data_IF_106455864413
#
_entry.id   IF_106455864413
#
_cell.length_a   1.000
_cell.length_b   1.000
_cell.length_c   1.000
_cell.angle_alpha   90.00
_cell.angle_beta   90.00
_cell.angle_gamma   90.00
#
_symmetry.space_group_name_H-M   'P 1'
#
loop_
_entity.id
_entity.type
_entity.pdbx_description
1 polymer ?
#
# COMPACT_ATOMS: atom_id res chain seq x y z
N UNK A 1 -15.87 -15.00 17.58
CA UNK A 1 -14.89 -14.25 16.52
C UNK A 1 -13.80 -14.79 16.77
N UNK A 2 -12.68 -16.03 15.66
CA UNK A 2 -11.97 -16.07 15.64
C UNK A 2 -10.74 -15.04 15.43
N UNK A 3 -9.33 -15.41 16.31
CA UNK A 3 -8.71 -14.35 16.75
C UNK A 3 -7.74 -14.00 15.03
N UNK A 4 -8.16 -14.29 14.29
CA UNK A 4 -7.83 -13.53 12.82
C UNK A 4 -8.58 -12.50 12.40
N UNK A 5 -9.82 -12.99 12.66
CA UNK A 5 -10.75 -11.98 12.42
C UNK A 5 -10.80 -10.35 13.24
N UNK A 6 -10.13 -10.47 15.10
CA UNK A 6 -9.80 -9.87 15.79
C UNK A 6 -8.56 -8.76 15.43
N UNK A 7 -7.63 -9.65 15.04
CA UNK A 7 -6.62 -8.72 14.50
C UNK A 7 -6.60 -8.09 13.27
N UNK A 8 -7.24 -8.72 12.44
CA UNK A 8 -7.58 -8.21 10.53
C UNK A 8 -8.53 -7.04 11.64
N UNK A 9 -9.24 -6.85 12.33
CA UNK A 9 -9.96 -5.49 12.27
C UNK A 9 -9.11 -4.81 13.32
N UNK A 10 -8.17 -5.05 13.91
CA UNK A 10 -7.36 -4.23 15.00
C UNK A 10 -6.51 -3.29 13.57
N UNK A 11 -5.78 -4.40 12.90
CA UNK A 11 -4.70 -3.92 11.92
C UNK A 11 -5.80 -3.07 11.16
N UNK A 12 -7.03 -3.01 10.45
CA UNK A 12 -7.58 -1.77 9.77
C UNK A 12 -7.98 -0.42 10.65
N UNK A 13 -7.92 -0.43 11.66
CA UNK A 13 -8.66 0.41 12.25
C UNK A 13 -7.08 1.13 12.16
N UNK A 14 -5.92 0.63 13.02
CA UNK A 14 -4.50 1.38 12.53
C UNK A 14 -4.14 2.15 11.33
N UNK A 15 -4.45 1.26 10.01
CA UNK A 15 -4.26 1.88 8.90
C UNK A 15 -4.98 2.45 8.44
N UNK A 16 -6.84 2.66 9.04
CA UNK A 16 -7.31 3.92 8.68
C UNK A 16 -6.75 4.77 9.67
N UNK A 17 -6.63 4.93 10.56
CA UNK A 17 -6.03 5.74 11.63
C UNK A 17 -4.89 6.52 11.23
N UNK A 18 -4.01 5.75 10.64
CA UNK A 18 -2.76 6.44 10.17
C UNK A 18 -3.14 6.85 8.73
N UNK A 19 -4.08 6.59 7.82
CA UNK A 19 -4.06 7.13 6.33
C UNK A 19 -4.83 8.62 6.87
N UNK A 20 -5.72 8.74 7.93
CA UNK A 20 -6.30 9.71 8.17
C UNK A 20 -5.15 10.84 8.68
N UNK A 21 -4.16 10.05 9.18
CA UNK A 21 -3.25 11.19 10.01
C UNK A 21 -2.19 11.74 9.10
N UNK A 22 -1.44 10.95 7.69
CA UNK A 22 -1.16 11.09 6.59
C UNK A 22 -1.61 12.12 5.96
N UNK A 23 -2.75 12.93 5.98
CA UNK A 23 -3.45 13.62 5.27
C UNK A 23 -3.63 15.00 6.42
N UNK A 24 -4.22 14.89 7.80
CA UNK A 24 -4.04 15.67 8.06
C UNK A 24 -2.94 16.44 8.88
N UNK A 25 -1.84 15.73 8.88
CA UNK A 25 -0.57 16.02 10.00
C UNK A 25 0.03 17.24 8.89
N UNK A 26 0.08 18.30 10.22
CA UNK A 26 0.48 19.77 9.50
C UNK A 26 2.22 19.58 9.75
N UNK A 27 3.34 18.54 9.70
CA UNK A 27 4.72 18.43 9.85
C UNK A 27 4.40 17.64 9.27
N UNK A 28 5.40 17.13 7.94
CA UNK A 28 5.54 16.44 7.08
C UNK A 28 6.42 15.16 7.82
N UNK A 29 7.15 15.62 8.57
CA UNK A 29 8.27 14.53 8.84
C UNK A 29 7.18 13.41 9.35
N UNK A 30 5.83 13.59 10.65
CA UNK A 30 4.72 13.18 11.26
C UNK A 30 3.82 13.01 10.24
N UNK A 31 3.46 13.25 9.49
CA UNK A 31 2.89 12.46 8.01
C UNK A 31 3.54 11.25 6.95
N UNK A 32 4.89 11.57 7.01
CA UNK A 32 5.70 10.70 6.60
C UNK A 32 5.48 9.39 7.64
N UNK A 33 6.39 9.91 8.98
CA UNK A 33 5.77 8.55 9.84
C UNK A 33 4.45 7.70 10.42
N UNK A 34 3.38 8.43 9.72
CA UNK A 34 2.29 7.68 9.88
C UNK A 34 1.96 7.05 8.38
N UNK A 35 2.47 7.39 7.29
CA UNK A 35 2.64 6.75 6.32
C UNK A 35 3.55 5.67 6.25
N UNK A 36 4.39 5.29 7.12
CA UNK A 36 5.39 4.23 7.50
C UNK A 36 4.20 3.31 8.04
N UNK A 37 3.82 3.59 9.40
CA UNK A 37 3.17 2.73 9.85
C UNK A 37 1.85 2.43 9.19
N UNK A 38 1.14 2.94 8.10
CA UNK A 38 0.54 2.01 6.99
C UNK A 38 1.08 1.21 6.11
N UNK A 39 1.77 1.39 5.72
CA UNK A 39 2.55 0.47 5.35
C UNK A 39 2.56 -0.46 5.40
N UNK A 40 3.12 -0.40 7.13
CA UNK A 40 3.72 -1.36 7.63
C UNK A 40 1.85 -2.70 8.40
N UNK A 41 1.30 -1.71 8.72
CA UNK A 41 -0.03 -2.34 8.72
C UNK A 41 -0.65 -3.33 7.68
N UNK A 42 -0.15 -2.27 6.69
CA UNK A 42 -1.08 -2.98 5.15
C UNK A 42 -0.08 -4.54 4.96
N UNK A 43 1.03 -4.46 5.61
CA UNK A 43 1.85 -5.71 5.43
C UNK A 43 1.59 -6.75 5.89
N UNK A 44 0.83 -6.27 7.46
CA UNK A 44 0.78 -7.36 8.45
C UNK A 44 -1.11 -7.46 8.04
N UNK A 45 -1.53 -7.10 7.11
CA UNK A 45 -3.07 -7.32 6.47
C UNK A 45 -2.58 -8.33 5.68
N UNK A 46 -1.74 -7.95 4.87
CA UNK A 46 -1.86 -8.55 3.89
C UNK A 46 -0.80 -10.38 4.13
N UNK A 47 -0.36 -10.44 5.65
CA UNK A 47 0.29 -11.72 5.96
C UNK A 47 -0.87 -12.53 6.29
N UNK A 48 -1.60 -12.12 6.77
CA UNK A 48 -3.54 -12.55 7.45
C UNK A 48 -4.00 -12.88 6.23
N UNK A 49 -4.01 -12.93 5.43
CA UNK A 49 -4.35 -12.33 3.66
C UNK A 49 -3.85 -13.68 2.98
N UNK A 50 -2.55 -14.36 3.53
CA UNK A 50 -2.01 -15.22 3.15
C UNK A 50 -0.82 -14.84 2.06
N UNK A 51 -0.83 -13.61 1.87
CA UNK A 51 -0.40 -12.97 0.43
C UNK A 51 1.10 -12.58 1.19
N UNK A 52 2.14 -13.51 1.47
CA UNK A 52 3.11 -13.50 1.93
C UNK A 52 4.45 -13.22 1.42
N UNK A 53 4.76 -12.96 -0.24
CA UNK A 53 5.82 -12.54 -0.69
C UNK A 53 5.19 -10.84 -0.38
N UNK A 54 3.92 -10.41 -1.04
CA UNK A 54 3.36 -9.11 -0.89
C UNK A 54 3.62 -8.54 0.45
N UNK A 55 3.58 -9.10 1.38
CA UNK A 55 4.08 -8.60 2.93
C UNK A 55 5.40 -8.27 3.43
N UNK A 56 5.47 -9.02 2.72
CA UNK A 56 7.56 -9.19 2.98
C UNK A 56 8.38 -7.52 2.00
N UNK A 57 7.50 -7.71 0.73
CA UNK A 57 8.22 -6.98 -0.13
C UNK A 57 7.38 -5.62 0.18
N UNK A 58 6.56 -4.76 0.79
CA UNK A 58 5.94 -3.64 1.16
C UNK A 58 6.85 -3.39 2.50
N UNK A 59 7.23 -4.43 3.02
CA UNK A 59 7.84 -4.01 4.54
C UNK A 59 9.68 -4.23 4.35
N UNK A 60 10.22 -4.89 3.47
CA UNK A 60 11.39 -4.24 2.73
C UNK A 60 11.63 -3.52 2.24
N UNK A 61 10.61 -2.99 1.24
CA UNK A 61 11.08 -1.89 0.01
C UNK A 61 10.52 -0.81 0.53
N UNK A 62 8.95 -0.87 0.88
CA UNK A 62 8.50 0.43 1.20
C UNK A 62 8.43 1.03 2.97
N UNK A 63 8.77 0.14 3.33
CA UNK A 63 9.05 0.58 4.73
C UNK A 63 10.48 0.94 5.02
N UNK A 64 11.32 -0.13 4.93
CA UNK A 64 12.90 -0.36 4.87
C UNK A 64 14.05 0.58 4.34
N UNK A 65 13.56 0.82 2.87
CA UNK A 65 14.32 1.68 1.75
C UNK A 65 13.84 3.05 1.38
N UNK A 66 12.37 2.75 0.98
CA UNK A 66 11.57 3.88 0.65
C UNK A 66 11.33 4.88 1.62
N UNK A 67 10.74 4.40 2.74
CA UNK A 67 10.45 5.52 3.87
C UNK A 67 11.51 5.76 4.24
N UNK A 68 12.75 5.38 4.64
CA UNK A 68 13.55 5.84 5.13
C UNK A 68 14.28 7.33 4.58
N UNK A 69 14.72 7.09 2.97
CA UNK A 69 15.38 7.73 2.13
C UNK A 69 13.94 8.79 2.35
N UNK A 70 12.94 8.86 2.40
CA UNK A 70 11.84 10.27 1.98
C UNK A 70 11.98 10.50 3.76
N UNK A 71 12.19 9.86 4.67
CA UNK A 71 12.12 10.70 5.62
C UNK A 71 13.42 11.69 5.46
N UNK A 72 14.46 10.58 5.47
CA UNK A 72 15.76 11.84 5.22
C UNK A 72 15.58 12.84 4.48
N UNK A 73 15.11 12.72 3.30
CA UNK A 73 14.88 13.96 2.15
C UNK A 73 14.12 14.91 2.71
N UNK A 74 12.96 14.62 3.57
CA UNK A 74 12.01 15.78 4.09
C UNK A 74 12.57 16.17 5.36
N UNK A 75 13.73 15.69 5.96
CA UNK A 75 14.60 16.13 7.35
C UNK A 75 15.29 17.47 6.75
N UNK A 76 16.32 16.88 5.56
CA UNK A 76 17.07 17.60 5.03
C UNK A 76 16.39 18.60 4.24
N UNK A 77 15.21 19.11 3.78
CA UNK A 77 14.18 19.75 2.92
C UNK A 77 13.39 20.76 3.99
N UNK A 78 14.07 22.22 3.89
CA UNK A 78 13.30 23.20 4.47
C UNK A 78 12.04 23.84 3.78
N UNK A 79 11.23 22.78 4.37
CA UNK A 79 9.65 22.84 3.11
C UNK A 79 9.24 24.09 4.58
N UNK A 80 8.81 25.07 3.34
CA UNK A 80 7.89 26.24 3.99
C UNK A 80 6.64 25.68 3.70
N UNK A 81 6.16 25.33 4.91
CA UNK A 81 4.70 24.59 5.68
C UNK A 81 3.53 25.39 5.06
N UNK A 82 3.71 27.05 4.97
CA UNK A 82 2.83 27.96 5.14
C UNK A 82 1.99 28.23 4.13
N UNK A 83 3.33 27.82 2.82
CA UNK A 83 2.38 28.52 1.54
C UNK A 83 2.01 27.28 0.45
N UNK A 84 2.48 25.99 1.53
CA UNK A 84 1.72 24.83 0.87
C UNK A 84 0.37 24.60 1.06
N UNK A 85 -0.10 25.50 2.32
CA UNK A 85 -1.15 25.70 2.85
C UNK A 85 -2.24 26.28 2.73
N UNK A 86 -1.71 27.25 1.72
CA UNK A 86 -2.12 28.30 0.56
C UNK A 86 -3.72 28.02 -0.32
N UNK A 87 -4.96 28.26 -0.06
CA UNK A 87 -5.60 27.87 -0.79
C UNK A 87 -6.54 26.39 -0.28
N UNK A 88 -5.61 25.64 0.62
CA UNK A 88 -6.70 24.18 0.88
C UNK A 88 -7.78 24.29 1.14
N UNK A 89 -8.53 25.41 1.74
CA UNK A 89 -10.33 25.74 1.65
C UNK A 89 -10.34 25.79 0.57
N UNK A 90 -10.10 26.39 -0.57
CA UNK A 90 -10.89 26.76 -1.80
C UNK A 90 -10.49 25.72 -2.06
N UNK A 91 -9.71 24.18 -2.07
CA UNK A 91 -10.16 23.11 -3.26
C UNK A 91 -10.85 22.24 -2.34
N UNK A 92 -10.75 22.15 -1.07
CA UNK A 92 -11.42 21.56 -0.58
C UNK A 92 -13.10 20.83 -0.96
N UNK A 93 -13.91 21.94 -1.47
CA UNK A 93 -14.63 21.13 -1.80
C UNK A 93 -15.03 20.27 -3.00
N UNK A 94 -13.96 20.54 -4.12
CA UNK A 94 -13.48 19.75 -5.10
C UNK A 94 -13.27 18.19 -4.80
N UNK A 95 -12.13 18.54 -3.97
CA UNK A 95 -11.53 17.29 -3.09
C UNK A 95 -12.17 15.98 -2.88
N UNK A 96 -13.57 17.08 -1.91
CA UNK A 96 -14.52 15.91 -1.15
C UNK A 96 -15.29 15.25 -2.33
N UNK A 97 -15.77 16.35 -3.70
CA UNK A 97 -16.68 15.42 -4.49
C UNK A 97 -15.87 14.69 -5.37
N UNK A 98 -14.39 14.72 -5.19
CA UNK A 98 -13.67 13.56 -5.95
C UNK A 98 -13.74 12.59 -5.47
N UNK A 99 -13.18 12.60 -3.67
CA UNK A 99 -13.08 11.56 -3.07
C UNK A 99 -14.68 10.75 -2.97
N UNK A 100 -15.58 11.84 -2.98
CA UNK A 100 -16.95 10.63 -2.42
C UNK A 100 -17.41 10.06 -4.02
N UNK A 101 -16.92 10.42 -5.31
CA UNK A 101 -17.48 9.80 -6.30
C UNK A 101 -16.18 8.41 -6.70
N UNK A 102 -15.22 8.47 -6.41
CA UNK A 102 -14.25 7.66 -6.07
C UNK A 102 -14.61 6.30 -5.07
N UNK A 103 -15.55 6.83 -3.67
CA UNK A 103 -16.13 5.92 -2.73
C UNK A 103 -16.98 5.25 -3.81
N UNK A 104 -18.20 5.94 -4.34
CA UNK A 104 -19.04 5.68 -5.19
C UNK A 104 -18.94 4.44 -6.12
N UNK A 105 -17.89 4.85 -6.49
CA UNK A 105 -17.54 3.79 -8.04
C UNK A 105 -16.76 2.70 -7.29
N UNK A 106 -15.80 2.89 -6.39
CA UNK A 106 -15.37 1.69 -5.69
C UNK A 106 -16.49 0.67 -4.56
N UNK A 107 -17.74 0.98 -4.28
CA UNK A 107 -18.77 0.73 -3.99
C UNK A 107 -19.25 -0.01 -5.02
N UNK A 108 -19.99 0.63 -6.18
CA UNK A 108 -20.45 -0.02 -7.04
C UNK A 108 -19.64 -1.32 -8.11
N UNK A 109 -18.85 -1.15 -7.69
CA UNK A 109 -17.76 -1.94 -8.19
C UNK A 109 -17.56 -3.34 -7.61
N UNK A 110 -17.18 -3.12 -6.42
CA UNK A 110 -17.82 -3.99 -5.31
C UNK A 110 -18.72 -4.73 -5.31
N UNK A 111 -19.88 -3.86 -4.82
CA UNK A 111 -21.16 -3.99 -4.67
C UNK A 111 -21.94 -4.87 -5.67
N UNK A 112 -21.14 -5.26 -7.22
CA UNK A 112 -21.32 -5.60 -8.46
C UNK A 112 -21.62 -7.32 -8.71
N UNK A 113 -22.08 -8.08 -9.19
CA UNK A 113 -22.54 -9.63 -8.55
C UNK A 113 -21.60 -9.74 -9.63
N UNK A 114 -20.88 -9.57 -10.62
CA UNK A 114 -19.78 -9.76 -11.46
C UNK A 114 -18.41 -9.34 -10.82
N UNK A 115 -18.30 -8.69 -9.67
CA UNK A 115 -17.09 -8.99 -8.55
C UNK A 115 -16.90 -9.79 -7.96
N UNK A 116 -18.26 -10.89 -7.39
CA UNK A 116 -18.52 -11.86 -6.96
C UNK A 116 -17.76 -12.85 -7.20
N UNK A 117 -16.29 -12.91 -7.39
CA UNK A 117 -15.03 -13.49 -7.77
C UNK A 117 -15.22 -14.76 -6.36
N UNK A 118 -15.97 -16.15 -7.11
CA UNK A 118 -16.28 -17.47 -5.89
C UNK A 118 -14.95 -17.37 -5.77
N UNK A 119 -15.04 -17.31 -4.59
CA UNK A 119 -13.82 -17.46 -3.00
C UNK A 119 -12.78 -18.39 -4.05
N UNK A 120 -11.84 -17.60 -4.79
CA UNK A 120 -10.93 -18.38 -5.03
C UNK A 120 -10.03 -19.15 -4.07
N UNK A 121 -10.72 -20.40 -3.97
CA UNK A 121 -9.86 -21.40 -3.15
C UNK A 121 -8.88 -21.99 -3.46
N UNK A 122 -7.67 -21.33 -2.89
CA UNK A 122 -6.18 -21.48 -3.57
C UNK A 122 -5.97 -21.90 -4.78
N UNK A 123 -5.75 -21.31 -5.49
CA UNK A 123 -5.16 -21.84 -6.93
C UNK A 123 -3.82 -22.55 -6.70
N UNK A 124 -3.15 -22.28 -5.33
CA UNK A 124 -1.59 -22.98 -4.77
C UNK A 124 -2.28 -24.31 -4.12
N UNK A 125 -1.47 -25.40 -4.86
CA UNK A 125 -2.12 -26.76 -3.91
C UNK A 125 -1.25 -26.89 -2.64
N UNK A 126 -2.23 -27.30 -1.34
CA UNK A 126 -1.65 -27.17 -0.76
C UNK A 126 -0.71 -27.50 -0.16
N UNK A 127 -0.17 -26.74 0.46
CA UNK A 127 1.89 -27.23 0.72
C UNK A 127 2.41 -26.41 -0.15
N UNK A 128 2.46 -25.99 -1.12
CA UNK A 128 2.85 -25.04 -1.38
C UNK A 128 3.32 -23.83 -1.20
N UNK A 129 4.41 -22.85 -0.92
CA UNK A 129 4.31 -21.52 -0.78
C UNK A 129 3.61 -20.71 -1.20
N UNK A 130 3.27 -19.40 -0.94
CA UNK A 130 2.64 -18.30 -1.80
C UNK A 130 3.91 -17.63 -3.08
N UNK A 131 5.27 -17.49 -2.29
CA UNK A 131 6.16 -17.45 -2.54
C UNK A 131 6.89 -17.88 -3.70
N UNK A 132 6.49 -19.52 -3.48
CA UNK A 132 7.17 -20.46 -4.40
C UNK A 132 5.76 -20.24 -5.34
N UNK A 133 4.98 -20.51 -5.71
CA UNK A 133 3.94 -19.97 -6.85
C UNK A 133 3.85 -18.93 -7.37
N UNK A 134 4.43 -18.27 -6.65
CA UNK A 134 4.67 -16.23 -7.28
C UNK A 134 5.29 -16.97 -8.53
N UNK A 135 6.98 -17.38 -7.69
CA UNK A 135 8.00 -17.36 -8.44
C UNK A 135 7.79 -18.49 -9.28
N UNK A 136 7.41 -19.57 -9.35
CA UNK A 136 7.42 -20.32 -10.52
C UNK A 136 6.65 -19.71 -11.84
N UNK A 137 5.30 -18.96 -11.98
CA UNK A 137 4.56 -18.24 -12.62
C UNK A 137 5.48 -17.04 -13.24
N UNK A 138 6.59 -16.67 -12.58
CA UNK A 138 7.51 -15.23 -12.91
C UNK A 138 8.65 -15.98 -14.06
N UNK A 139 9.15 -16.96 -13.15
CA UNK A 139 10.44 -17.64 -14.24
C UNK A 139 9.50 -18.09 -15.41
N UNK A 140 8.75 -18.71 -15.66
CA UNK A 140 7.62 -19.31 -16.81
C UNK A 140 6.73 -18.54 -17.80
N UNK A 141 5.53 -18.10 -17.40
CA UNK A 141 4.59 -17.14 -17.87
C UNK A 141 4.72 -15.78 -18.66
N UNK A 142 5.39 -15.27 -17.00
CA UNK A 142 5.76 -14.15 -17.15
C UNK A 142 7.06 -13.59 -16.85
N UNK A 143 7.92 -14.28 -17.91
CA UNK A 143 9.32 -14.33 -17.89
C UNK A 143 9.76 -12.88 -18.66
N UNK A 144 9.27 -12.62 -19.59
CA UNK A 144 9.45 -11.13 -20.32
C UNK A 144 9.37 -10.22 -19.57
N UNK A 145 8.22 -9.59 -19.18
CA UNK A 145 7.97 -8.54 -18.07
C UNK A 145 9.08 -8.70 -17.29
N UNK A 146 9.45 -9.86 -15.97
CA UNK A 146 10.24 -10.20 -15.07
C UNK A 146 11.61 -9.57 -15.78
N UNK A 147 12.27 -9.86 -16.72
CA UNK A 147 13.66 -9.55 -17.10
C UNK A 147 13.12 -8.28 -17.89
N UNK A 148 12.21 -7.36 -17.82
CA UNK A 148 12.14 -6.12 -18.47
C UNK A 148 12.37 -4.93 -16.96
N UNK A 149 11.70 -5.67 -16.13
CA UNK A 149 11.53 -5.18 -15.03
C UNK A 149 12.84 -5.19 -13.93
N UNK A 150 13.58 -6.02 -14.41
CA UNK A 150 14.78 -6.66 -13.75
C UNK A 150 16.33 -5.34 -14.38
N UNK A 151 16.04 -4.85 -15.88
CA UNK A 151 16.79 -4.23 -16.32
C UNK A 151 16.46 -2.94 -15.94
N UNK A 152 15.04 -2.37 -15.84
CA UNK A 152 14.73 -1.32 -15.00
C UNK A 152 15.32 -0.93 -13.76
N UNK A 153 15.13 -2.28 -12.77
CA UNK A 153 16.37 -2.19 -11.69
C UNK A 153 17.80 -1.79 -11.36
N UNK A 154 18.15 -2.55 -12.79
CA UNK A 154 20.05 -1.97 -13.35
C UNK A 154 19.87 -0.74 -13.33
N UNK A 155 19.73 -0.34 -14.10
CA UNK A 155 19.57 1.11 -14.43
C UNK A 155 19.39 1.96 -13.29
N UNK A 156 18.56 1.81 -12.70
CA UNK A 156 18.13 2.63 -11.58
C UNK A 156 19.57 2.07 -10.30
N UNK A 157 20.11 1.23 -10.22
CA UNK A 157 21.06 0.75 -9.21
C UNK A 157 21.86 1.61 -10.10
N UNK A 158 22.34 1.64 -11.75
CA UNK A 158 23.65 2.59 -11.99
C UNK A 158 23.42 3.82 -11.78
N UNK A 159 22.33 4.64 -11.90
CA UNK A 159 22.13 5.82 -12.05
C UNK A 159 22.49 6.29 -11.01
#
# INVERSE_FOLDING_TARGET
MDFQTVVFFLLSAILIYAALRVITARNPVHAALHLMLAFFTTGGIWALLQAEFLAIAIILVYVGAVMVLFLFVIMMLDINIDRVREGFWSYLPLGAVLGLLMVMEMGLVLGSKYFQVPAVQAMVPAGISNTKAIGALMFTDFVYPFELAAVILLVAMVA
#
